data_IF_189002709090
#
_entry.id   IF_189002709090
#
_cell.length_a   1.000
_cell.length_b   1.000
_cell.length_c   1.000
_cell.angle_alpha   90.00
_cell.angle_beta   90.00
_cell.angle_gamma   90.00
#
_symmetry.space_group_name_H-M   'P 1'
#
loop_
_entity.id
_entity.type
_entity.pdbx_description
1 polymer ?
#
# COMPACT_ATOMS: atom_id res chain seq x y z
N UNK A 1 -58.79 25.25 32.56
CA UNK A 1 -59.49 24.73 31.63
C UNK A 1 -59.72 25.89 30.20
N UNK A 2 -60.06 26.04 29.05
CA UNK A 2 -60.33 26.33 27.75
C UNK A 2 -59.42 26.07 26.94
N UNK A 3 -60.69 25.52 25.98
CA UNK A 3 -60.24 24.54 24.62
C UNK A 3 -59.90 25.32 24.00
N UNK A 4 -59.55 25.79 22.36
CA UNK A 4 -59.39 25.66 20.97
C UNK A 4 -58.61 25.75 20.46
N UNK A 5 -58.11 24.48 19.60
CA UNK A 5 -58.82 23.84 18.28
C UNK A 5 -58.84 25.41 17.59
N UNK A 6 -58.93 25.26 16.04
CA UNK A 6 -58.51 24.31 15.21
C UNK A 6 -57.56 25.17 13.90
N UNK A 7 -57.05 24.48 13.17
CA UNK A 7 -56.72 24.49 11.61
C UNK A 7 -55.83 24.13 11.05
N UNK A 8 -56.37 22.74 10.04
CA UNK A 8 -55.51 22.11 9.06
C UNK A 8 -55.02 22.65 8.11
N UNK A 9 -54.07 22.94 7.73
CA UNK A 9 -53.71 22.93 6.00
C UNK A 9 -52.30 22.35 5.94
N UNK A 10 -51.85 21.44 4.80
CA UNK A 10 -52.34 21.21 3.80
C UNK A 10 -51.74 21.45 2.78
N UNK A 11 -50.26 20.52 2.37
CA UNK A 11 -49.39 20.27 1.59
C UNK A 11 -48.70 18.80 1.63
N UNK A 12 -49.43 18.25 0.64
CA UNK A 12 -48.78 16.94 0.07
C UNK A 12 -48.16 17.52 -0.84
N UNK A 13 -46.80 16.93 -0.66
CA UNK A 13 -45.73 17.24 -2.14
C UNK A 13 -45.12 15.28 -1.96
N UNK A 14 -45.90 14.87 -2.40
CA UNK A 14 -45.06 14.04 -3.07
C UNK A 14 -43.52 13.64 -4.00
N UNK A 15 -42.83 13.65 -3.71
CA UNK A 15 -41.39 13.17 -4.25
C UNK A 15 -40.66 11.66 -3.92
N UNK A 16 -41.04 11.28 -5.46
CA UNK A 16 -40.31 10.48 -6.06
C UNK A 16 -40.07 9.27 -5.18
N UNK A 17 -41.07 8.13 -5.22
CA UNK A 17 -40.52 6.50 -5.83
C UNK A 17 -39.31 6.57 -6.95
N UNK A 18 -37.96 6.08 -6.55
CA UNK A 18 -37.05 6.03 -7.71
C UNK A 18 -35.65 4.77 -7.25
N UNK A 19 -36.09 3.92 -7.52
CA UNK A 19 -35.41 2.57 -8.10
C UNK A 19 -33.66 2.88 -7.43
N UNK A 20 -32.97 2.09 -7.05
CA UNK A 20 -32.00 1.17 -7.26
C UNK A 20 -30.75 1.76 -7.89
N UNK A 21 -29.98 2.05 -7.37
CA UNK A 21 -28.32 2.36 -8.24
C UNK A 21 -27.06 2.71 -7.24
N UNK A 22 -26.41 1.93 -6.67
CA UNK A 22 -24.80 2.08 -7.06
C UNK A 22 -25.13 2.38 -5.04
N UNK A 23 -25.12 1.47 -4.00
CA UNK A 23 -24.18 1.95 -2.90
C UNK A 23 -22.89 1.83 -3.55
N UNK A 24 -22.41 3.26 -3.20
CA UNK A 24 -21.01 3.73 -3.36
C UNK A 24 -20.25 2.45 -2.61
N UNK A 25 -19.09 1.96 -3.43
CA UNK A 25 -18.25 0.96 -2.89
C UNK A 25 -17.85 1.09 -1.55
N UNK A 26 -18.21 0.29 -0.84
CA UNK A 26 -18.31 0.24 0.67
C UNK A 26 -16.61 -0.10 0.81
N UNK A 27 -15.50 0.78 0.98
CA UNK A 27 -14.47 0.31 1.21
C UNK A 27 -14.16 -0.71 2.00
N UNK A 28 -14.70 -1.70 1.91
CA UNK A 28 -14.20 -2.96 2.63
C UNK A 28 -13.70 -4.21 2.26
N UNK A 29 -12.69 -3.64 0.81
CA UNK A 29 -11.79 -4.32 0.66
C UNK A 29 -10.45 -4.16 2.10
N UNK A 30 -9.59 -5.17 2.55
CA UNK A 30 -9.00 -5.07 3.37
C UNK A 30 -7.82 -4.48 2.84
N UNK A 31 -7.20 -3.13 2.85
CA UNK A 31 -6.20 -2.55 1.77
C UNK A 31 -4.97 -3.11 2.02
N UNK A 32 -4.75 -4.12 0.66
CA UNK A 32 -3.91 -4.85 0.30
C UNK A 32 -3.00 -4.27 -0.62
N UNK A 33 -1.90 -3.81 -0.19
CA UNK A 33 -0.90 -2.69 -1.09
C UNK A 33 -0.09 -4.15 -1.99
N UNK A 34 -0.99 -3.85 -2.93
CA UNK A 34 -0.37 -4.49 -4.56
C UNK A 34 0.69 -4.14 -4.81
N UNK A 35 1.91 -4.63 -4.37
CA UNK A 35 3.93 -4.61 -4.96
C UNK A 35 3.86 -4.40 -6.26
N UNK A 36 2.58 -5.03 -7.29
CA UNK A 36 2.63 -5.16 -8.64
C UNK A 36 2.54 -3.87 -9.67
N UNK A 37 1.59 -3.44 -8.87
CA UNK A 37 0.68 -2.27 -9.34
C UNK A 37 1.29 -0.76 -8.68
N UNK A 38 2.06 -0.60 -8.01
CA UNK A 38 2.11 0.21 -6.82
C UNK A 38 2.88 1.58 -7.77
N UNK A 39 3.72 1.55 -8.65
CA UNK A 39 3.64 2.32 -9.83
C UNK A 39 2.87 3.07 -10.73
N UNK A 40 1.70 2.22 -10.64
CA UNK A 40 0.35 2.75 -11.25
C UNK A 40 -0.63 3.72 -10.61
N UNK A 41 -0.35 3.77 -9.46
CA UNK A 41 -1.22 4.46 -8.43
C UNK A 41 -0.41 6.06 -8.37
N UNK A 42 -1.54 6.70 -8.11
CA UNK A 42 -1.14 8.28 -7.90
C UNK A 42 0.13 8.56 -6.95
N UNK A 43 0.43 7.81 -6.15
CA UNK A 43 1.84 7.85 -5.14
C UNK A 43 3.42 7.94 -6.26
N UNK A 44 2.70 7.31 -6.83
CA UNK A 44 4.21 6.96 -7.48
C UNK A 44 4.74 8.28 -8.55
N UNK A 45 6.35 8.77 -8.26
CA UNK A 45 7.20 9.47 -8.55
C UNK A 45 7.12 9.83 -10.10
N UNK A 46 7.06 10.90 -10.85
CA UNK A 46 7.21 10.72 -12.35
C UNK A 46 8.74 11.42 -12.75
N UNK A 47 9.61 10.45 -13.40
CA UNK A 47 10.37 11.70 -14.02
C UNK A 47 12.02 10.73 -13.50
N UNK A 48 12.82 11.50 -13.52
CA UNK A 48 14.49 11.29 -12.97
C UNK A 48 14.19 11.62 -11.60
N UNK A 49 14.37 10.59 -10.89
CA UNK A 49 14.78 11.05 -9.17
C UNK A 49 16.24 12.46 -9.13
N UNK A 50 15.85 13.35 -8.74
CA UNK A 50 17.08 14.53 -8.67
C UNK A 50 18.32 13.35 -7.91
N UNK A 51 18.30 12.90 -6.76
CA UNK A 51 19.48 12.17 -6.35
C UNK A 51 19.55 10.92 -6.49
N UNK A 52 19.64 10.15 -7.98
CA UNK A 52 19.30 8.70 -8.19
C UNK A 52 20.29 7.90 -6.72
N UNK A 53 19.57 7.49 -5.66
CA UNK A 53 20.42 6.41 -4.77
C UNK A 53 20.80 5.47 -5.42
N UNK A 54 21.57 4.93 -5.33
CA UNK A 54 22.25 3.59 -5.89
C UNK A 54 21.94 2.20 -5.14
N UNK A 55 20.78 1.25 -5.25
CA UNK A 55 20.42 0.54 -4.60
C UNK A 55 20.69 -0.68 -5.29
N UNK A 56 20.80 -2.04 -4.64
CA UNK A 56 21.09 -3.31 -5.04
C UNK A 56 19.95 -3.87 -5.58
N UNK A 57 20.01 -4.23 -6.43
CA UNK A 57 19.17 -4.79 -8.11
C UNK A 57 18.51 -6.28 -7.04
N UNK A 58 17.24 -6.33 -7.13
CA UNK A 58 16.79 -7.93 -6.42
C UNK A 58 16.25 -8.29 -7.70
N UNK A 59 16.99 -9.53 -8.10
CA UNK A 59 16.44 -10.46 -9.01
C UNK A 59 14.57 -10.93 -8.77
N UNK A 60 13.72 -10.38 -9.54
CA UNK A 60 12.16 -10.65 -9.22
C UNK A 60 11.47 -11.26 -10.71
N UNK A 61 11.70 -12.78 -10.90
CA UNK A 61 11.47 -13.17 -12.30
C UNK A 61 9.32 -13.53 -12.07
N UNK A 62 9.19 -13.49 -11.00
CA UNK A 62 7.49 -13.06 -11.18
C UNK A 62 6.99 -12.01 -11.37
N UNK A 63 8.01 -10.86 -11.93
CA UNK A 63 7.62 -9.81 -12.31
C UNK A 63 8.48 -9.18 -13.29
N UNK A 64 8.31 -9.41 -14.28
CA UNK A 64 9.13 -8.90 -15.77
C UNK A 64 9.07 -7.65 -16.10
N UNK A 65 8.06 -6.54 -15.65
CA UNK A 65 7.46 -5.01 -15.94
C UNK A 65 8.20 -4.25 -15.19
N UNK A 66 8.52 -4.54 -14.18
CA UNK A 66 9.40 -3.62 -12.73
C UNK A 66 10.43 -4.29 -12.35
N UNK A 67 11.30 -3.43 -12.17
CA UNK A 67 12.31 -3.06 -11.58
C UNK A 67 12.92 -3.03 -10.29
N UNK A 68 12.82 -3.97 -9.29
CA UNK A 68 12.90 -3.84 -7.82
C UNK A 68 14.64 -3.90 -7.88
N UNK A 69 14.48 -2.39 -6.38
CA UNK A 69 15.93 -2.28 -5.47
C UNK A 69 15.86 -2.52 -4.33
N UNK A 70 17.07 -2.73 -3.29
CA UNK A 70 17.07 -2.39 -2.50
C UNK A 70 17.81 -1.28 -2.29
N UNK A 71 17.68 -0.57 -1.44
CA UNK A 71 18.27 1.13 -1.26
C UNK A 71 18.44 1.01 0.38
N UNK A 72 18.55 0.68 1.09
CA UNK A 72 18.66 0.14 2.91
C UNK A 72 17.60 -0.52 3.31
N UNK A 73 18.64 -1.36 4.50
CA UNK A 73 18.09 -2.65 5.21
C UNK A 73 18.15 -2.02 6.71
N UNK A 74 17.81 -2.22 7.87
CA UNK A 74 18.48 -2.76 9.52
C UNK A 74 17.66 -3.66 9.57
N UNK A 75 18.88 -4.28 10.95
CA UNK A 75 17.44 -5.16 12.05
C UNK A 75 16.81 -4.19 13.34
N UNK A 76 15.91 -4.67 13.49
CA UNK A 76 15.10 -4.13 15.11
C UNK A 76 15.46 -5.18 16.00
N UNK A 77 14.97 -4.28 17.02
CA UNK A 77 15.34 -4.89 18.40
C UNK A 77 14.77 -6.07 18.48
N UNK A 78 13.62 -6.38 18.13
CA UNK A 78 12.46 -7.35 17.74
C UNK A 78 13.07 -7.97 17.04
N UNK A 79 13.93 -8.30 16.27
CA UNK A 79 14.34 -9.32 15.16
C UNK A 79 13.82 -9.23 14.09
N UNK A 80 12.81 -8.09 13.44
CA UNK A 80 12.55 -8.05 12.02
C UNK A 80 13.45 -7.28 11.32
N UNK A 81 13.35 -7.34 10.50
CA UNK A 81 14.05 -6.39 9.04
C UNK A 81 13.35 -5.50 8.69
N UNK A 82 13.65 -4.00 8.87
CA UNK A 82 13.13 -2.64 7.95
C UNK A 82 13.69 -2.69 6.75
N UNK A 83 13.22 -2.71 5.36
CA UNK A 83 14.02 -2.53 4.22
C UNK A 83 13.12 -0.94 3.74
N UNK A 84 14.04 -0.55 2.79
CA UNK A 84 13.57 -0.01 2.29
C UNK A 84 13.61 -0.36 0.25
N UNK A 85 12.60 -0.29 -0.47
CA UNK A 85 12.41 -0.75 -1.44
C UNK A 85 12.54 0.14 -2.55
N UNK A 86 12.90 0.21 -3.64
CA UNK A 86 12.56 0.93 -5.00
C UNK A 86 11.76 0.14 -5.68
N UNK A 87 10.20 0.46 -6.52
CA UNK A 87 10.27 -0.10 -7.93
C UNK A 87 10.03 1.01 -8.38
N UNK A 88 10.61 0.57 -9.85
CA UNK A 88 10.73 1.56 -11.49
C UNK A 88 9.95 0.58 -12.54
N UNK A 89 9.20 1.31 -13.24
CA UNK A 89 8.93 0.76 -14.14
C UNK A 89 8.50 2.39 -15.37
N UNK A 90 9.19 2.09 -16.45
CA UNK A 90 9.99 3.34 -17.25
C UNK A 90 10.20 4.34 -16.80
N UNK A 91 9.42 5.76 -16.97
CA UNK A 91 9.79 6.56 -15.98
C UNK A 91 9.38 7.04 -14.70
N UNK A 92 8.38 5.64 -13.93
CA UNK A 92 7.36 6.13 -12.70
C UNK A 92 8.31 5.21 -12.05
N UNK A 93 8.20 5.97 -10.74
CA UNK A 93 9.09 4.89 -9.53
C UNK A 93 7.91 5.24 -8.46
N UNK A 94 7.86 4.42 -7.46
CA UNK A 94 7.72 4.21 -6.25
C UNK A 94 8.53 3.72 -5.13
N UNK A 95 8.74 4.23 -3.74
CA UNK A 95 8.83 3.90 -2.93
C UNK A 95 8.39 2.62 -1.78
N UNK A 96 8.90 1.73 -0.98
CA UNK A 96 8.14 0.90 -0.22
C UNK A 96 9.13 1.24 1.00
N UNK A 97 8.60 1.09 2.28
CA UNK A 97 8.86 0.36 3.12
C UNK A 97 8.34 -0.75 3.53
N UNK A 98 9.63 -1.74 4.41
CA UNK A 98 8.86 -3.23 4.24
C UNK A 98 9.49 -3.38 5.79
N UNK A 99 8.21 -4.37 6.00
CA UNK A 99 9.17 -5.15 7.60
C UNK A 99 8.43 -6.55 7.29
N UNK A 100 10.07 -7.50 7.36
CA UNK A 100 10.09 -8.72 7.20
C UNK A 100 10.52 -9.59 8.38
N UNK A 101 9.83 -10.43 9.02
CA UNK A 101 10.06 -11.50 9.88
C UNK A 101 10.87 -12.54 9.28
N UNK A 102 12.48 -12.86 9.06
CA UNK A 102 13.16 -14.03 8.41
C UNK A 102 12.55 -15.09 8.59
N UNK A 103 12.73 -15.13 10.22
CA UNK A 103 12.41 -16.46 10.65
C UNK A 103 11.13 -16.74 10.26
N UNK A 104 9.81 -16.27 10.16
CA UNK A 104 8.70 -16.77 10.08
C UNK A 104 8.25 -16.52 8.84
N UNK A 105 8.73 -16.36 7.92
CA UNK A 105 8.46 -15.70 6.29
C UNK A 105 7.31 -14.91 6.48
N UNK A 106 7.15 -13.61 7.07
CA UNK A 106 6.23 -12.82 7.05
C UNK A 106 6.89 -11.54 6.63
N UNK A 107 5.64 -11.11 5.83
CA UNK A 107 6.32 -9.39 4.54
C UNK A 107 4.86 -9.29 5.13
N UNK A 108 5.37 -7.44 5.53
CA UNK A 108 4.02 -6.51 5.68
C UNK A 108 4.87 -5.31 4.78
N UNK A 109 4.13 -4.08 4.26
CA UNK A 109 4.25 -2.70 3.49
C UNK A 109 4.09 -1.82 4.27
N UNK A 110 5.22 -1.12 5.42
CA UNK A 110 4.73 -0.49 6.15
C UNK A 110 4.63 0.86 5.69
N UNK A 111 5.06 1.43 4.54
CA UNK A 111 5.20 2.46 3.82
C UNK A 111 5.10 2.61 2.55
N UNK A 112 4.26 3.70 2.00
CA UNK A 112 4.49 3.69 -0.01
C UNK A 112 4.74 5.56 0.11
N UNK A 113 5.33 5.67 -0.66
CA UNK A 113 5.62 7.14 -1.20
C UNK A 113 6.41 7.13 -2.24
N UNK A 114 6.06 8.63 -2.80
CA UNK A 114 7.33 9.14 -4.43
C UNK A 114 8.34 9.05 -3.93
N UNK A 115 8.97 9.72 -2.82
CA UNK A 115 10.14 9.79 -2.31
C UNK A 115 11.01 8.85 -1.28
N UNK A 116 11.96 8.84 -1.19
CA UNK A 116 12.75 8.17 -0.29
C UNK A 116 12.77 8.59 1.05
N UNK A 117 12.65 10.08 1.26
CA UNK A 117 12.34 10.53 2.48
C UNK A 117 11.23 10.79 2.95
N UNK A 118 10.23 10.57 2.10
CA UNK A 118 8.39 10.34 2.27
C UNK A 118 7.83 8.64 2.83
N UNK A 119 8.91 8.03 2.36
CA UNK A 119 8.72 6.48 2.51
C UNK A 119 8.98 6.36 3.96
N UNK A 120 9.80 7.11 4.52
CA UNK A 120 10.74 6.56 5.76
C UNK A 120 9.19 7.60 6.92
N UNK A 121 8.71 8.35 6.64
CA UNK A 121 7.72 8.86 7.41
C UNK A 121 6.19 8.34 7.47
N UNK A 122 6.27 7.67 6.20
CA UNK A 122 5.04 7.95 5.50
C UNK A 122 4.14 6.43 6.45
N UNK A 123 3.06 5.84 6.85
CA UNK A 123 2.10 5.06 6.78
C UNK A 123 1.09 4.38 5.80
N UNK A 124 1.80 3.15 5.12
CA UNK A 124 0.79 2.12 4.56
C UNK A 124 0.23 0.94 4.92
N UNK A 125 -1.68 1.18 4.88
CA UNK A 125 -2.24 0.11 5.63
C UNK A 125 -2.51 -1.08 5.19
N UNK A 126 -1.05 -1.52 5.29
CA UNK A 126 -0.71 -3.13 4.33
C UNK A 126 -1.47 -4.08 5.02
N UNK A 127 -2.04 -4.02 6.36
CA UNK A 127 -2.17 -4.27 7.19
C UNK A 127 -1.21 -5.29 8.57
N UNK A 128 -1.67 -6.63 9.11
CA UNK A 128 -0.31 -7.40 9.65
C UNK A 128 0.88 -7.11 8.74
N UNK A 129 1.97 -8.18 9.38
CA UNK A 129 3.32 -8.57 8.64
C UNK A 129 2.35 -10.71 8.22
N UNK A 130 2.17 -11.11 7.38
CA UNK A 130 1.89 -11.95 6.39
C UNK A 130 2.58 -13.11 5.99
N UNK A 131 2.41 -13.67 5.94
CA UNK A 131 2.88 -15.48 5.55
C UNK A 131 3.01 -14.68 3.65
N UNK A 132 4.15 -15.05 3.27
CA UNK A 132 4.64 -15.17 2.04
C UNK A 132 4.11 -15.73 0.72
N UNK A 133 3.87 -17.09 1.70
CA UNK A 133 3.32 -18.54 0.75
C UNK A 133 2.28 -18.40 -0.33
N UNK A 134 2.75 -18.83 -1.62
CA UNK A 134 1.70 -18.46 -3.11
C UNK A 134 2.20 -16.92 -2.87
N UNK A 135 2.67 -16.02 -2.91
CA UNK A 135 2.51 -15.27 -3.46
C UNK A 135 4.26 -14.40 -3.87
N UNK A 136 4.63 -14.96 -4.91
CA UNK A 136 5.50 -15.14 -5.65
C UNK A 136 6.75 -14.15 -5.71
N UNK A 137 6.07 -12.91 -5.90
CA UNK A 137 7.14 -11.62 -5.56
C UNK A 137 7.42 -11.50 -4.30
N UNK A 138 6.43 -11.37 -2.87
CA UNK A 138 6.81 -10.98 -1.78
C UNK A 138 7.78 -11.98 -1.17
N UNK A 139 7.86 -13.76 -1.87
CA UNK A 139 8.67 -14.67 -1.63
C UNK A 139 10.18 -14.18 -1.86
N UNK A 140 9.89 -13.42 -3.48
CA UNK A 140 11.48 -13.15 -4.34
C UNK A 140 11.96 -12.07 -3.02
N UNK A 141 11.41 -11.28 -2.99
CA UNK A 141 11.96 -9.65 -2.12
C UNK A 141 11.96 -10.31 -0.59
N UNK A 142 11.11 -11.18 0.25
CA UNK A 142 11.53 -11.37 1.41
C UNK A 142 13.25 -11.79 1.49
N UNK A 143 12.72 -13.07 0.49
CA UNK A 143 14.74 -13.86 0.62
C UNK A 143 15.47 -13.42 0.28
N UNK A 144 15.61 -12.28 -0.27
CA UNK A 144 16.66 -11.28 -0.83
C UNK A 144 17.45 -10.62 0.28
N UNK A 145 16.68 -9.28 0.92
CA UNK A 145 16.65 -8.98 2.16
C UNK A 145 17.20 -9.90 3.17
N UNK A 146 16.24 -10.90 3.37
CA UNK A 146 16.89 -12.08 4.67
C UNK A 146 18.07 -12.33 4.40
N UNK A 147 18.69 -12.88 3.32
CA UNK A 147 20.38 -12.77 2.65
C UNK A 147 20.95 -11.86 3.08
N UNK A 148 20.58 -10.95 2.66
CA UNK A 148 21.69 -9.39 2.79
C UNK A 148 21.30 -9.44 4.22
N UNK A 149 20.62 -9.50 4.99
CA UNK A 149 20.82 -9.36 6.59
C UNK A 149 21.93 -10.09 7.22
N UNK A 150 22.18 -11.03 6.93
CA UNK A 150 22.95 -12.68 7.40
C UNK A 150 24.43 -11.92 6.96
N UNK A 151 24.82 -11.03 5.92
CA UNK A 151 25.85 -11.22 5.28
C UNK A 151 26.37 -9.75 6.11
#
# INVERSE_FOLDING_TARGET
MIRSMTALLGAALLTACGTSGDSAPSTNATEQVDLRHLVETEIAGNGIERYPLEGTVIPTPSDKQSRYELLRQRKTAVGTTIAILRQQRGDRFVYARTEVDCERDLFHVVGVADTRAHVETNVAHDGPLRPTAGLPLRQELSRFICQRAQA
#
